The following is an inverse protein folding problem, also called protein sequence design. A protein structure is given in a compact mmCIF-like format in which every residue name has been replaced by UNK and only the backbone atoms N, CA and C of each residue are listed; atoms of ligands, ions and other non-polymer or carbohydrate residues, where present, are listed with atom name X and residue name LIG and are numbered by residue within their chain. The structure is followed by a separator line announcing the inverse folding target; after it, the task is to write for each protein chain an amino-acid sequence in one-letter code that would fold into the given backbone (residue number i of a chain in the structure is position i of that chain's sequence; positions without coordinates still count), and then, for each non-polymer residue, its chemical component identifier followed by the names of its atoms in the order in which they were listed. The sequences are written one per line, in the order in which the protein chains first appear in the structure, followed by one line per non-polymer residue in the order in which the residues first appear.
data_IF_382608654760
#
_entry.id   IF_382608654760
#
_cell.length_a   1.000
_cell.length_b   1.000
_cell.length_c   1.000
_cell.angle_alpha   90.00
_cell.angle_beta   90.00
_cell.angle_gamma   90.00
#
_symmetry.space_group_name_H-M   'P 1'
#
loop_
_entity.id
_entity.type
_entity.pdbx_description
1 polymer ?
#
# COMPACT_ATOMS: atom_id res chain seq x y z
N UNK A 1 -17.58 -9.60 3.00
CA UNK A 1 -17.27 -10.24 2.18
C UNK A 1 -16.38 -11.38 1.87
N UNK A 2 -16.96 -12.33 0.63
CA UNK A 2 -16.27 -13.93 0.97
C UNK A 2 -14.81 -13.16 0.29
N UNK A 3 -13.53 -13.52 1.35
CA UNK A 3 -12.42 -12.70 0.96
C UNK A 3 -11.44 -14.22 0.81
N UNK A 4 -10.73 -14.41 -0.12
CA UNK A 4 -9.75 -15.21 -0.36
C UNK A 4 -8.03 -14.81 0.60
N UNK A 5 -7.50 -14.84 1.09
CA UNK A 5 -5.70 -14.68 2.15
C UNK A 5 -5.33 -15.16 1.91
N UNK A 6 -4.53 -14.66 0.56
CA UNK A 6 -3.16 -15.53 -0.13
C UNK A 6 -2.00 -15.61 0.56
N UNK A 7 -1.07 -16.17 1.33
CA UNK A 7 0.43 -15.83 1.80
C UNK A 7 1.27 -16.50 0.79
N UNK A 8 1.96 -15.39 -0.61
CA UNK A 8 3.00 -15.67 -1.22
C UNK A 8 4.71 -15.66 -0.88
N UNK A 9 4.94 -15.60 0.62
CA UNK A 9 6.13 -15.55 1.07
C UNK A 9 6.72 -14.47 -0.15
N UNK A 10 8.12 -14.65 0.32
CA UNK A 10 9.09 -13.53 -0.66
C UNK A 10 8.64 -14.28 -2.24
N UNK A 11 8.78 -13.19 -2.45
CA UNK A 11 8.25 -13.51 -4.48
C UNK A 11 8.92 -12.49 -5.02
N UNK A 12 9.50 -12.66 -6.38
CA UNK A 12 9.72 -11.77 -7.46
C UNK A 12 8.82 -10.50 -8.01
N UNK A 13 9.11 -9.26 -7.68
CA UNK A 13 8.20 -8.25 -8.12
C UNK A 13 7.57 -8.10 -9.60
N UNK A 14 7.76 -8.48 -10.45
CA UNK A 14 7.45 -9.04 -11.96
C UNK A 14 6.28 -10.12 -11.71
N UNK A 15 6.89 -11.04 -11.18
CA UNK A 15 5.83 -12.82 -10.91
C UNK A 15 4.81 -12.11 -10.20
N UNK A 16 5.19 -11.15 -9.30
CA UNK A 16 3.71 -10.95 -8.36
C UNK A 16 2.57 -9.69 -9.14
N UNK A 17 3.28 -8.84 -10.00
CA UNK A 17 2.64 -8.19 -11.05
C UNK A 17 1.90 -8.58 -11.89
N UNK A 18 2.47 -9.96 -12.38
CA UNK A 18 2.19 -10.97 -13.21
C UNK A 18 0.63 -11.42 -12.72
N UNK A 19 0.63 -12.04 -11.82
CA UNK A 19 -0.48 -12.78 -11.18
C UNK A 19 -1.36 -11.79 -10.47
N UNK A 20 -0.83 -10.20 -10.09
CA UNK A 20 -2.45 -9.65 -9.79
C UNK A 20 -3.18 -9.36 -11.17
N UNK A 21 -2.45 -9.48 -12.49
CA UNK A 21 -3.15 -8.92 -13.72
C UNK A 21 -4.13 -10.76 -14.06
N UNK A 22 -3.79 -11.51 -13.61
CA UNK A 22 -3.76 -12.63 -14.11
C UNK A 22 -5.41 -13.04 -12.99
N UNK A 23 -5.15 -12.78 -11.66
CA UNK A 23 -5.96 -12.96 -10.64
C UNK A 23 -7.24 -11.76 -11.04
N UNK A 24 -6.87 -10.41 -11.18
CA UNK A 24 -8.05 -9.45 -11.32
C UNK A 24 -8.70 -9.89 -12.99
N UNK A 25 -8.28 -10.43 -13.85
CA UNK A 25 -9.06 -11.27 -14.38
C UNK A 25 -9.81 -12.38 -14.42
N UNK A 26 -9.34 -13.07 -13.46
CA UNK A 26 -10.43 -14.08 -13.19
C UNK A 26 -11.86 -13.66 -12.10
N UNK A 27 -11.23 -12.52 -11.12
CA UNK A 27 -12.03 -11.96 -10.56
C UNK A 27 -13.05 -11.44 -11.55
N UNK A 28 -12.62 -10.84 -12.02
CA UNK A 28 -13.64 -9.71 -13.16
C UNK A 28 -14.64 -10.73 -13.51
N UNK A 29 -14.18 -11.99 -14.27
CA UNK A 29 -15.10 -13.16 -14.94
C UNK A 29 -15.88 -13.71 -14.02
N UNK A 30 -15.65 -13.40 -12.57
CA UNK A 30 -17.14 -14.38 -11.64
C UNK A 30 -15.75 -15.62 -11.10
N UNK A 31 -14.84 -16.20 -11.68
CA UNK A 31 -13.97 -17.36 -11.35
C UNK A 31 -12.97 -17.50 -10.53
N UNK A 32 -12.93 -16.23 -9.55
CA UNK A 32 -12.24 -16.21 -8.56
C UNK A 32 -13.24 -15.16 -7.09
N UNK A 33 -12.91 -15.81 -6.27
CA UNK A 33 -13.42 -14.68 -5.47
C UNK A 33 -12.73 -13.71 -5.19
N UNK A 34 -13.28 -12.42 -4.56
CA UNK A 34 -11.84 -11.29 -4.12
C UNK A 34 -11.05 -11.54 -3.21
N UNK A 35 -9.72 -11.06 -3.76
CA UNK A 35 -8.55 -11.96 -3.25
C UNK A 35 -7.24 -10.76 -2.79
N UNK A 36 -6.92 -11.02 -1.29
CA UNK A 36 -5.76 -10.40 -0.74
C UNK A 36 -4.52 -11.15 -0.93
N UNK A 37 -3.35 -10.60 -1.63
CA UNK A 37 -2.52 -11.20 -1.85
C UNK A 37 -1.07 -10.40 -0.95
N UNK A 38 -0.76 -11.72 0.15
CA UNK A 38 0.27 -10.90 1.41
C UNK A 38 1.40 -11.75 0.87
N UNK A 39 2.61 -10.60 0.70
CA UNK A 39 4.01 -11.20 0.54
C UNK A 39 5.15 -10.62 1.07
N UNK A 40 6.61 -10.66 0.88
CA UNK A 40 7.28 -9.75 0.43
C UNK A 40 7.62 -9.79 -1.02
N UNK A 41 8.80 -8.57 -0.91
CA UNK A 41 9.57 -8.60 -2.04
C UNK A 41 11.38 -8.90 -1.90
N UNK A 42 11.97 -8.96 -3.06
CA UNK A 42 13.50 -9.05 -3.16
C UNK A 42 13.59 -7.65 -2.93
N UNK A 43 14.87 -6.84 -2.59
CA UNK A 43 14.91 -5.74 -2.47
C UNK A 43 14.81 -5.26 -4.27
N UNK A 44 13.90 -3.82 -4.33
CA UNK A 44 13.33 -3.04 -4.98
C UNK A 44 12.79 -1.88 -5.09
N UNK A 45 13.18 -0.79 -6.46
CA UNK A 45 12.86 0.34 -5.97
C UNK A 45 11.13 0.13 -7.24
N UNK A 46 9.67 0.78 -6.91
CA UNK A 46 9.07 0.83 -8.19
C UNK A 46 8.56 2.47 -8.21
N UNK A 47 8.78 3.11 -9.46
CA UNK A 47 8.21 4.20 -9.52
C UNK A 47 6.58 4.27 -10.01
N UNK A 48 5.86 4.56 -9.41
CA UNK A 48 4.70 4.97 -9.69
C UNK A 48 4.43 6.30 -10.92
N UNK A 49 3.06 6.57 -11.14
CA UNK A 49 2.81 7.27 -12.44
C UNK A 49 3.45 8.81 -12.43
N UNK A 50 3.45 9.12 -10.98
CA UNK A 50 3.82 10.44 -10.52
C UNK A 50 5.62 10.15 -10.59
N UNK A 51 5.89 8.71 -10.77
CA UNK A 51 7.66 8.98 -10.67
C UNK A 51 8.30 9.64 -10.93
N UNK A 52 9.50 10.65 -10.46
CA UNK A 52 10.99 11.64 -10.89
C UNK A 52 11.83 10.54 -10.54
N UNK A 53 12.81 10.59 -12.14
CA UNK A 53 14.20 9.59 -12.00
C UNK A 53 14.62 10.56 -11.08
N UNK A 54 14.96 11.71 -10.56
CA UNK A 54 15.71 12.62 -9.84
C UNK A 54 15.19 12.36 -8.67
N UNK A 55 14.40 11.38 -8.05
CA UNK A 55 14.03 10.97 -7.04
C UNK A 55 15.16 9.47 -6.57
N UNK A 56 15.60 9.02 -7.54
CA UNK A 56 16.61 7.63 -7.44
C UNK A 56 17.76 7.99 -7.35
N UNK A 57 18.47 8.01 -5.54
CA UNK A 57 19.74 8.26 -5.35
C UNK A 57 21.10 7.71 -6.03
N UNK A 58 20.81 6.82 -5.49
CA UNK A 58 21.57 5.80 -5.98
C UNK A 58 21.87 5.38 -7.41
N UNK A 59 23.35 5.32 -7.96
CA UNK A 59 23.76 4.87 -9.17
C UNK A 59 23.55 3.65 -9.89
N UNK A 60 23.68 3.14 -11.20
CA UNK A 60 23.47 1.79 -11.22
C UNK A 60 24.88 1.06 -10.63
N UNK A 61 26.12 1.34 -10.23
CA UNK A 61 27.11 0.79 -9.84
C UNK A 61 26.32 0.20 -8.02
N UNK A 62 26.18 1.15 -7.34
CA UNK A 62 25.40 1.16 -6.09
C UNK A 62 24.16 0.28 -6.09
N UNK A 63 23.32 0.14 -6.84
CA UNK A 63 22.05 -0.46 -7.11
C UNK A 63 22.43 -1.63 -7.21
N UNK A 64 23.23 -2.44 -7.92
CA UNK A 64 23.80 -3.67 -8.28
C UNK A 64 24.54 -3.96 -7.20
N UNK A 65 25.49 -3.43 -6.35
CA UNK A 65 25.71 -3.71 -5.24
C UNK A 65 25.48 -4.35 -4.13
N UNK A 66 24.06 -3.80 -4.25
CA UNK A 66 23.29 -3.68 -2.91
C UNK A 66 21.81 -4.93 -3.55
N UNK A 67 22.12 -5.10 -4.83
CA UNK A 67 20.82 -6.34 -5.36
C UNK A 67 19.61 -5.76 -5.45
N UNK A 68 19.44 -4.25 -5.70
CA UNK A 68 18.18 -3.37 -5.78
C UNK A 68 17.56 -3.90 -7.21
N UNK A 69 16.85 -3.99 -7.40
CA UNK A 69 16.20 -4.21 -9.20
C UNK A 69 15.03 -2.88 -9.06
N UNK A 70 14.63 -1.98 -10.11
CA UNK A 70 14.01 -0.71 -10.52
C UNK A 70 13.46 -1.09 -11.21
N UNK A 71 12.06 -0.82 -11.11
CA UNK A 71 10.53 -0.89 -12.02
C UNK A 71 9.82 0.56 -12.22
N UNK A 72 9.30 0.81 -13.44
CA UNK A 72 8.19 1.82 -13.65
C UNK A 72 6.98 0.97 -13.92
N UNK A 73 5.87 0.98 -12.71
CA UNK A 73 5.14 0.42 -13.06
C UNK A 73 3.34 1.73 -13.09
N UNK A 74 2.70 0.76 -13.05
CA UNK A 74 1.06 1.69 -13.19
C UNK A 74 0.20 2.17 -12.17
N UNK A 75 0.65 1.93 -10.87
CA UNK A 75 -0.02 2.57 -9.24
C UNK A 75 0.03 3.63 -8.71
N UNK A 76 -0.55 4.19 -8.67
CA UNK A 76 -0.64 5.91 -7.91
C UNK A 76 0.68 6.18 -7.08
N UNK A 77 1.22 7.46 -6.88
CA UNK A 77 2.06 8.09 -6.42
C UNK A 77 3.18 7.81 -7.05
N UNK A 78 4.88 8.20 -6.57
CA UNK A 78 6.31 8.80 -7.00
C UNK A 78 6.69 7.15 -6.15
N UNK A 79 8.12 7.08 -6.39
CA UNK A 79 9.25 6.22 -5.58
C UNK A 79 8.90 5.63 -4.34
N UNK A 80 9.04 4.36 -4.59
CA UNK A 80 8.64 3.68 -2.61
C UNK A 80 9.87 2.83 -2.90
N UNK A 81 10.36 2.07 -1.79
CA UNK A 81 10.97 0.54 -1.88
C UNK A 81 10.54 -0.57 -1.21
N UNK A 82 10.04 -1.50 -1.66
CA UNK A 82 10.10 -2.75 -1.43
C UNK A 82 11.36 -3.88 -0.63
N UNK A 83 11.61 -4.56 0.17
CA UNK A 83 12.37 -5.57 0.73
C UNK A 83 11.94 -6.50 1.36
N UNK A 84 12.58 -7.14 1.96
CA UNK A 84 12.77 -8.45 2.82
C UNK A 84 12.42 -7.73 4.67
N UNK A 85 11.34 -8.40 4.92
CA UNK A 85 10.90 -7.99 6.42
C UNK A 85 9.93 -6.34 6.15
N UNK A 86 9.59 -6.24 4.85
CA UNK A 86 8.34 -5.36 4.43
C UNK A 86 7.00 -6.35 3.86
N UNK A 87 5.80 -5.77 4.66
CA UNK A 87 4.54 -6.74 4.55
C UNK A 87 4.17 -5.74 3.50
N UNK A 88 4.39 -6.63 2.51
CA UNK A 88 3.48 -5.61 0.59
C UNK A 88 1.55 -6.70 1.29
N UNK A 89 1.18 -5.97 0.53
CA UNK A 89 -0.52 -6.66 0.65
C UNK A 89 -0.96 -6.01 -0.85
N UNK A 90 -1.58 -6.60 -1.93
CA UNK A 90 -2.28 -6.53 -3.37
C UNK A 90 -3.85 -7.05 -3.00
N UNK A 91 -4.72 -6.00 -2.48
CA UNK A 91 -5.85 -6.23 -2.39
C UNK A 91 -6.82 -6.68 -3.53
N UNK A 92 -6.95 -7.43 -4.39
CA UNK A 92 -7.74 -7.65 -5.72
C UNK A 92 -9.21 -7.82 -5.64
N UNK A 93 -9.97 -6.90 -5.46
CA UNK A 93 -11.41 -7.04 -5.44
C UNK A 93 -12.10 -5.28 -5.99
N UNK A 94 -13.42 -6.30 -6.57
CA UNK A 94 -14.43 -5.06 -7.10
C UNK A 94 -14.36 -4.00 -6.54
N UNK A 95 -14.45 -2.44 -6.68
CA UNK A 95 -14.82 -1.22 -6.44
C UNK A 95 -15.87 -0.94 -7.10
N UNK A 96 -17.01 -0.79 -6.30
CA UNK A 96 -18.30 -0.86 -6.62
C UNK A 96 -18.51 1.33 -7.19
N UNK A 97 -18.93 0.78 -8.51
CA UNK A 97 -19.27 2.14 -8.93
C UNK A 97 -19.92 3.39 -8.17
N UNK A 98 -19.54 4.23 -7.93
CA UNK A 98 -19.84 5.60 -7.16
C UNK A 98 -21.39 6.04 -8.28
N UNK A 99 -22.43 5.61 -7.33
CA UNK A 99 -24.16 5.98 -8.15
C UNK A 99 -23.50 7.76 -8.28
N UNK A 100 -23.66 7.99 -9.54
CA UNK A 100 -23.83 9.14 -8.94
C UNK A 100 -25.44 9.84 -8.78
N UNK A 101 -25.34 10.58 -7.22
CA UNK A 101 -26.09 11.19 -6.52
C UNK A 101 -27.13 11.88 -7.70
N UNK A 102 -27.93 11.00 -8.34
CA UNK A 102 -29.27 11.75 -8.82
C UNK A 102 -29.93 12.64 -7.34
N UNK A 103 -29.27 13.99 -7.96
CA UNK A 103 -30.49 14.92 -6.95
C UNK A 103 -31.57 14.69 -7.37
N UNK A 104 -32.41 14.78 -6.57
CA UNK A 104 -34.17 14.47 -6.88
C UNK A 104 -34.42 16.39 -7.62
N UNK A 105 -34.47 16.13 -9.04
CA UNK A 105 -35.35 16.44 -9.87
C UNK A 105 -35.77 16.01 -10.59
N UNK A 106 -37.21 15.49 -10.73
CA UNK A 106 -38.64 15.09 -11.79
C UNK A 106 -37.87 16.10 -13.09
N UNK A 107 -38.03 15.12 -14.12
CA UNK A 107 -37.87 14.99 -15.37
C UNK A 107 -37.55 13.83 -16.05
N UNK A 108 -38.46 13.37 -16.74
CA UNK A 108 -38.86 11.97 -17.96
C UNK A 108 -37.57 12.89 -18.94
N UNK A 109 -36.58 11.79 -18.94
CA UNK A 109 -35.58 11.87 -19.91
C UNK A 109 -34.97 10.39 -19.96
N UNK A 110 -35.15 9.09 -20.39
CA UNK A 110 -34.74 8.10 -20.54
C UNK A 110 -33.29 8.46 -21.71
N UNK A 111 -32.74 8.37 -21.50
CA UNK A 111 -31.36 8.83 -21.81
C UNK A 111 -30.24 7.73 -21.28
N UNK A 112 -30.00 6.30 -21.53
CA UNK A 112 -29.21 5.27 -20.93
C UNK A 112 -28.01 5.90 -21.04
N UNK A 113 -27.26 7.13 -20.84
CA UNK A 113 -25.44 7.44 -21.36
C UNK A 113 -24.40 6.26 -20.65
N UNK A 114 -25.01 4.90 -21.54
CA UNK A 114 -23.85 4.26 -21.43
C UNK A 114 -22.39 4.44 -22.16
N UNK A 115 -21.76 5.67 -22.04
CA UNK A 115 -20.44 5.78 -22.77
C UNK A 115 -20.00 6.64 -21.58
N UNK A 116 -20.55 7.40 -20.10
CA UNK A 116 -19.54 7.47 -19.20
C UNK A 116 -18.88 6.67 -18.59
N UNK A 117 -17.54 7.21 -18.25
CA UNK A 117 -16.66 6.01 -17.67
C UNK A 117 -17.10 5.89 -16.10
N UNK A 118 -17.89 4.77 -15.70
CA UNK A 118 -17.89 4.52 -13.95
C UNK A 118 -16.86 5.02 -13.33
N UNK A 119 -17.40 5.40 -12.33
CA UNK A 119 -16.42 6.29 -11.31
C UNK A 119 -16.09 5.82 -10.50
N UNK A 120 -15.22 5.04 -10.28
CA UNK A 120 -14.79 3.93 -8.89
C UNK A 120 -14.76 5.23 -7.52
N UNK A 121 -14.79 4.71 -6.58
CA UNK A 121 -14.48 5.89 -4.79
C UNK A 121 -13.48 5.00 -4.99
N UNK A 122 -12.65 5.81 -5.35
CA UNK A 122 -10.89 5.51 -5.37
C UNK A 122 -10.82 6.11 -4.20
N UNK A 123 -11.29 7.25 -3.79
CA UNK A 123 -10.83 7.80 -2.25
C UNK A 123 -11.03 7.50 -1.33
N UNK A 124 -12.67 7.00 -1.36
CA UNK A 124 -12.94 6.24 -0.18
C UNK A 124 -12.07 4.25 0.00
N UNK A 125 -11.63 3.68 -1.28
CA UNK A 125 -10.83 3.02 -0.79
C UNK A 125 -9.96 3.24 -0.62
N UNK A 126 -9.06 3.79 -1.14
CA UNK A 126 -7.95 4.72 0.09
C UNK A 126 -7.84 4.63 1.54
N UNK A 127 -9.29 5.27 1.72
CA UNK A 127 -9.39 5.50 3.14
C UNK A 127 -9.32 4.20 3.71
N UNK A 128 -10.50 3.64 3.42
CA UNK A 128 -10.26 2.00 3.78
C UNK A 128 -8.99 1.16 4.30
N UNK A 129 -8.26 1.42 3.34
CA UNK A 129 -7.05 0.68 3.28
C UNK A 129 -5.94 1.09 4.50
N UNK A 130 -6.02 2.45 4.40
CA UNK A 130 -5.27 3.54 5.57
C UNK A 130 -6.03 3.13 7.14
N UNK A 131 -7.41 2.37 7.00
CA UNK A 131 -8.16 2.41 8.24
C UNK A 131 -8.02 0.79 8.35
N UNK A 132 -7.88 -0.05 7.80
CA UNK A 132 -7.44 -1.65 8.27
C UNK A 132 -6.03 -1.40 8.73
N UNK A 133 -5.15 -0.80 7.84
CA UNK A 133 -3.68 -0.61 8.51
C UNK A 133 -3.86 -0.43 10.05
N UNK A 134 -4.31 1.01 10.55
CA UNK A 134 -4.35 1.64 11.37
C UNK A 134 -4.91 0.69 12.37
N UNK A 135 -6.05 0.22 11.97
CA UNK A 135 -6.25 -1.16 12.68
C UNK A 135 -5.25 -2.43 13.26
N UNK A 136 -4.67 -2.53 12.40
CA UNK A 136 -4.25 -3.52 12.52
C UNK A 136 -2.49 -3.06 13.20
N UNK A 137 -2.39 -2.08 12.91
CA UNK A 137 -1.50 -1.81 14.28
C UNK A 137 -1.59 -1.68 15.47
N UNK A 138 -2.94 -0.98 15.78
CA UNK A 138 -3.22 -0.95 17.08
C UNK A 138 -3.74 -2.17 17.89
N UNK A 139 -4.14 -3.33 17.09
CA UNK A 139 -4.22 -4.82 17.80
C UNK A 139 -2.67 -5.22 17.82
N UNK A 140 -1.88 -4.34 17.46
CA UNK A 140 -0.03 -4.84 17.82
C UNK A 140 0.44 -3.71 18.50
N UNK A 141 -0.54 -3.11 19.19
CA UNK A 141 -0.44 -2.70 20.64
C UNK A 141 0.12 -0.30 19.88
N UNK A 142 0.41 -0.45 18.33
CA UNK A 142 1.13 0.53 18.24
C UNK A 142 -0.24 1.95 17.61
N UNK A 143 -0.16 2.98 18.31
CA UNK A 143 -0.93 4.18 17.98
C UNK A 143 -0.29 4.59 16.34
N UNK A 144 -1.41 4.76 15.24
CA UNK A 144 -1.37 5.28 14.36
C UNK A 144 -2.11 6.03 13.57
N UNK A 145 -2.33 6.58 12.71
CA UNK A 145 -3.19 7.76 11.84
C UNK A 145 -2.79 8.33 10.86
N UNK A 146 -3.77 8.63 9.85
CA UNK A 146 -3.62 9.64 8.77
C UNK A 146 -2.96 11.31 9.04
N UNK A 147 -2.47 11.40 7.82
CA UNK A 147 -2.04 12.85 8.03
C UNK A 147 -2.94 13.34 6.63
N UNK A 148 -3.29 14.94 6.96
CA UNK A 148 -4.13 15.63 6.16
C UNK A 148 -3.28 15.52 5.03
N UNK A 149 -3.54 15.30 3.66
CA UNK A 149 -3.45 15.83 2.29
C UNK A 149 -2.16 14.75 1.75
N UNK A 150 -1.78 13.87 2.76
CA UNK A 150 -0.73 12.64 2.63
C UNK A 150 -1.73 11.50 2.79
N UNK A 151 -1.16 10.77 1.69
CA UNK A 151 -1.50 8.96 1.46
C UNK A 151 -0.54 8.12 2.33
N UNK A 152 -0.86 7.33 3.41
CA UNK A 152 -0.55 5.98 3.81
C UNK A 152 -0.57 6.19 5.57
N UNK A 153 -0.12 5.54 6.06
CA UNK A 153 -0.19 5.14 8.03
C UNK A 153 0.74 5.82 8.42
N UNK A 154 0.93 6.84 9.40
CA UNK A 154 1.69 7.27 10.14
C UNK A 154 1.49 7.04 11.73
N UNK A 155 2.87 7.67 12.36
CA UNK A 155 3.34 7.38 13.61
C UNK A 155 3.85 8.54 13.79
N UNK A 156 3.50 9.42 14.82
CA UNK A 156 3.24 10.89 15.79
C UNK A 156 4.74 10.40 15.95
N UNK A 157 5.48 11.97 16.25
CA UNK A 157 6.63 12.24 16.73
C UNK A 157 6.75 11.63 17.94
N UNK A 158 5.87 12.37 19.32
CA UNK A 158 5.87 11.32 20.26
C UNK A 158 5.80 10.06 21.01
N UNK A 159 5.18 8.89 19.70
CA UNK A 159 5.33 7.58 19.87
C UNK A 159 6.70 7.03 19.45
N UNK A 160 7.86 7.70 18.48
CA UNK A 160 8.55 7.20 17.88
C UNK A 160 10.04 8.19 18.64
N UNK A 161 9.49 9.38 19.41
CA UNK A 161 10.44 9.97 19.62
C UNK A 161 11.93 9.47 20.78
N UNK A 162 11.81 7.99 21.41
CA UNK A 162 12.49 6.99 21.90
C UNK A 162 12.96 6.55 21.05
N UNK A 163 12.81 6.82 19.55
CA UNK A 163 13.32 5.41 19.21
C UNK A 163 15.15 5.22 18.88
N UNK A 164 15.91 4.73 19.14
CA UNK A 164 17.45 4.76 19.27
C UNK A 164 17.86 4.73 17.55
N UNK A 165 17.39 4.21 16.51
CA UNK A 165 17.70 3.91 15.35
C UNK A 165 17.17 4.57 14.06
N UNK A 166 16.15 5.66 15.12
CA UNK A 166 15.47 7.08 13.64
C UNK A 166 16.94 8.03 14.25
N UNK A 167 16.99 9.08 13.51
CA UNK A 167 18.20 9.70 12.82
C UNK A 167 17.73 11.11 14.26
N UNK A 168 18.51 12.15 14.81
CA UNK A 168 17.66 12.62 15.68
C UNK A 168 16.92 13.95 15.48
N UNK A 169 16.60 14.47 14.50
CA UNK A 169 16.38 15.49 13.78
C UNK A 169 14.96 14.64 12.84
N UNK A 170 14.76 13.66 12.92
CA UNK A 170 13.40 12.73 12.57
C UNK A 170 12.22 12.80 13.77
N UNK A 171 12.97 12.33 14.66
CA UNK A 171 12.52 12.04 16.31
C UNK A 171 11.38 13.42 16.33
N UNK A 172 11.29 14.26 16.04
CA UNK A 172 10.19 15.70 16.32
C UNK A 172 9.04 15.35 15.12
N UNK A 173 9.36 14.16 14.54
CA UNK A 173 8.15 14.32 12.58
C UNK A 173 7.77 13.29 13.03
N UNK A 174 5.86 13.64 12.34
CA UNK A 174 5.42 12.44 12.24
C UNK A 174 6.03 11.41 11.02
N UNK A 175 6.62 10.05 11.65
CA UNK A 175 6.94 8.95 10.81
C UNK A 175 6.12 8.53 9.54
N UNK A 176 6.53 7.87 8.48
CA UNK A 176 5.45 6.95 7.62
C UNK A 176 5.71 5.62 8.15
N UNK A 177 4.94 4.65 8.50
CA UNK A 177 4.72 3.13 8.86
C UNK A 177 4.51 2.73 7.50
N UNK A 178 3.49 3.06 6.80
CA UNK A 178 2.83 2.32 6.08
C UNK A 178 2.56 3.33 4.87
N UNK A 179 3.27 2.57 3.17
CA UNK A 179 2.58 3.38 2.13
C UNK A 179 1.48 2.49 1.60
N UNK A 180 0.99 3.23 0.67
CA UNK A 180 -0.24 2.97 -0.13
C UNK A 180 -0.11 3.64 -1.82
N UNK A 181 0.02 2.86 -2.71
CA UNK A 181 0.22 3.02 -4.33
C UNK A 181 -1.11 1.70 -4.83
N UNK A 182 -1.91 2.32 -5.00
CA UNK A 182 -3.43 1.71 -5.58
C UNK A 182 -3.52 2.06 -6.95
N UNK A 183 -4.09 0.85 -7.74
CA UNK A 183 -4.35 0.90 -9.07
C UNK A 183 -5.46 0.45 -9.69
N UNK A 184 -7.08 0.71 -9.78
CA UNK A 184 -8.31 0.35 -10.55
C UNK A 184 -8.13 0.08 -12.23
N UNK A 185 -8.26 -1.17 -11.96
CA UNK A 185 -8.57 -1.12 -13.44
C UNK A 185 -9.24 -1.04 -14.65
N UNK A 186 -9.94 -1.42 -16.08
CA UNK A 186 -10.96 -1.14 -16.95
C UNK A 186 -12.11 -1.83 -16.27
N UNK A 187 -11.66 -2.53 -15.78
CA UNK A 187 -12.70 -3.66 -15.53
C UNK A 187 -13.77 -3.39 -13.61
N UNK A 188 -12.83 -2.39 -13.39
CA UNK A 188 -13.10 -2.32 -12.01
C UNK A 188 -12.32 -2.89 -10.86
N UNK A 189 -11.27 -3.85 -11.14
CA UNK A 189 -10.90 -3.96 -9.98
C UNK A 189 -9.44 -3.62 -9.85
N UNK A 190 -9.25 -3.59 -8.58
CA UNK A 190 -7.97 -3.11 -7.63
C UNK A 190 -6.94 -3.67 -8.14
N UNK A 191 -6.02 -3.06 -7.82
CA UNK A 191 -4.16 -3.74 -7.66
C UNK A 191 -3.34 -3.19 -7.22
N UNK A 192 -2.06 -3.31 -6.94
CA UNK A 192 -1.55 -3.01 -6.22
C UNK A 192 -2.17 -2.65 -4.59
N UNK A 193 -1.70 -2.27 -3.59
CA UNK A 193 -2.10 -1.60 -2.42
C UNK A 193 -1.08 -0.57 -1.49
N UNK A 194 -0.58 -1.94 -0.39
CA UNK A 194 -0.02 -0.67 0.50
C UNK A 194 1.51 -2.01 0.63
N UNK A 195 2.10 -1.10 1.70
CA UNK A 195 3.77 -1.62 2.09
C UNK A 195 3.67 -1.04 3.63
N UNK A 196 3.84 -2.35 4.46
CA UNK A 196 4.29 -1.90 5.98
C UNK A 196 5.39 -2.24 6.46
N UNK A 197 5.70 -1.44 7.00
CA UNK A 197 7.44 -1.47 7.24
C UNK A 197 7.41 -2.47 8.90
N UNK A 198 7.69 -3.67 8.91
CA UNK A 198 7.64 -4.34 10.07
C UNK A 198 9.15 -4.35 10.46
N UNK A 199 9.97 -4.70 9.74
CA UNK A 199 11.43 -4.94 9.76
C UNK A 199 12.56 -4.82 9.03
N UNK A 200 12.04 -4.54 7.92
CA UNK A 200 13.01 -4.10 6.58
C UNK A 200 14.52 -3.35 6.84
N UNK A 201 15.65 -3.99 6.19
CA UNK A 201 16.66 -2.79 6.09
C UNK A 201 16.52 -1.15 5.92
N UNK A 202 16.35 -0.49 6.78
CA UNK A 202 15.97 1.14 6.50
C UNK A 202 17.03 1.56 5.70
N UNK A 203 18.12 1.37 6.00
CA UNK A 203 19.39 1.73 4.98
C UNK A 203 19.22 1.80 3.39
N UNK A 204 17.56 0.79 3.06
CA UNK A 204 17.89 1.12 1.54
C UNK A 204 16.75 2.20 1.18
N UNK A 205 16.27 2.91 2.32
CA UNK A 205 15.40 3.83 2.23
C UNK A 205 16.63 5.41 1.33
N UNK A 206 17.80 5.37 1.80
CA UNK A 206 18.90 6.14 1.70
C UNK A 206 18.72 6.28 0.16
N UNK A 207 19.04 5.39 -0.19
CA UNK A 207 18.74 5.30 -2.16
C UNK A 207 17.46 5.66 -3.02
N UNK A 208 16.57 6.59 -2.26
CA UNK A 208 15.39 7.25 -2.59
C UNK A 208 15.43 8.36 -1.62
N UNK A 209 14.09 9.97 -2.82
CA UNK A 209 13.09 10.17 -2.04
C UNK A 209 11.96 9.66 -2.09
N UNK A 210 11.20 9.22 -0.97
CA UNK A 210 10.17 8.75 -1.14
C UNK A 210 9.19 9.57 -1.31
N UNK A 211 8.45 9.05 -2.45
CA UNK A 211 6.80 10.30 -2.59
C UNK A 211 7.84 11.64 -3.00
N UNK A 212 8.89 11.88 -3.30
CA UNK A 212 9.07 13.87 -3.06
C UNK A 212 9.28 14.54 -1.92
N UNK A 213 8.96 13.45 -1.15
CA UNK A 213 8.89 14.12 0.86
C UNK A 213 10.02 13.82 1.67
N UNK A 214 10.40 14.62 2.25
CA UNK A 214 11.64 14.94 3.19
C UNK A 214 11.33 14.13 4.48
N UNK A 215 9.95 13.23 4.80
CA UNK A 215 9.28 12.74 6.10
C UNK A 215 10.35 11.72 6.44
N UNK A 216 10.31 11.42 7.59
CA UNK A 216 10.80 10.15 7.98
C UNK A 216 10.01 8.62 7.92
N UNK A 217 10.74 7.36 7.54
CA UNK A 217 10.47 6.01 7.59
C UNK A 217 10.76 5.52 8.53
N UNK A 218 9.51 4.99 9.39
CA UNK A 218 9.68 3.94 10.70
C UNK A 218 9.38 2.70 10.53
N UNK A 219 9.84 1.39 11.16
CA UNK A 219 9.00 0.02 11.15
C UNK A 219 8.67 -0.29 12.26
N UNK A 220 7.92 -1.41 12.87
CA UNK A 220 7.63 -1.72 13.83
C UNK A 220 8.50 -2.32 14.46
N UNK A 221 9.86 -2.89 14.01
CA UNK A 221 11.09 -2.93 14.83
C UNK A 221 11.69 -1.71 15.52
N UNK A 222 11.17 -0.24 15.38
CA UNK A 222 11.45 0.93 16.26
C UNK A 222 10.87 1.04 17.05
N UNK A 223 9.63 0.54 16.54
CA UNK A 223 8.98 0.73 18.13
C UNK A 223 8.13 -0.38 18.93
N UNK A 224 8.36 -0.95 18.55
CA UNK A 224 8.20 -2.69 19.65
C UNK A 224 9.33 -3.32 19.84
N UNK A 225 9.22 -3.90 21.65
CA UNK A 225 10.28 -5.06 22.11
C UNK A 225 9.41 -6.05 22.22
N UNK A 226 9.58 -7.19 22.11
CA UNK A 226 10.34 -7.76 20.79
C UNK A 226 9.34 -6.94 19.61
N UNK A 227 10.23 -7.53 18.55
CA UNK A 227 9.10 -7.72 17.00
C UNK A 227 8.52 -8.35 17.09
N UNK A 228 7.17 -8.07 16.62
CA UNK A 228 6.02 -9.06 16.14
C UNK A 228 6.88 -10.14 14.88
N UNK A 229 6.56 -11.16 15.31
CA UNK A 229 6.88 -11.99 14.09
C UNK A 229 5.72 -11.65 12.42
N UNK A 230 6.61 -11.86 11.49
CA UNK A 230 5.18 -11.17 10.16
C UNK A 230 3.97 -12.24 9.74
N UNK A 231 3.93 -13.07 10.72
CA UNK A 231 2.78 -13.85 10.38
C UNK A 231 1.69 -13.12 11.46
N UNK A 232 2.36 -13.38 12.98
CA UNK A 232 1.61 -12.38 13.71
C UNK A 232 0.73 -11.01 13.12
N UNK A 233 1.76 -10.15 12.24
CA UNK A 233 1.20 -8.91 11.36
C UNK A 233 0.39 -9.04 10.30
N UNK A 234 0.52 -10.41 9.47
CA UNK A 234 -0.40 -10.90 8.76
C UNK A 234 -1.59 -10.79 8.99
N UNK A 235 -1.51 -11.99 9.98
CA UNK A 235 -3.34 -12.01 10.31
C UNK A 235 -3.54 -10.88 11.40
N UNK A 236 -3.00 -10.15 11.81
CA UNK A 236 -3.78 -9.10 12.41
C UNK A 236 -4.34 -7.85 11.22
N UNK A 237 -3.60 -7.94 9.67
CA UNK A 237 -3.86 -7.30 8.85
C UNK A 237 -5.13 -7.84 8.05
N UNK A 238 -5.31 -9.28 7.71
CA UNK A 238 -6.25 -9.84 7.30
C UNK A 238 -7.62 -9.64 8.58
N UNK A 239 -7.70 -9.44 9.75
CA UNK A 239 -8.60 -9.33 10.62
C UNK A 239 -9.22 -7.75 10.37
N UNK A 240 -8.32 -7.23 10.33
CA UNK A 240 -8.75 -5.73 10.17
C UNK A 240 -9.11 -5.52 8.74
N UNK A 241 -8.94 -6.16 7.66
CA UNK A 241 -9.26 -5.94 6.17
C UNK A 241 -10.87 -6.82 6.00
N UNK A 242 -10.95 -8.08 6.99
CA UNK A 242 -12.07 -8.72 7.02
C UNK A 242 -13.67 -7.52 7.49
N UNK A 243 -12.69 -6.87 9.08
CA UNK A 243 -13.78 -6.33 9.55
C UNK A 243 -14.35 -4.38 8.66
N UNK A 244 -13.11 -4.33 7.86
CA UNK A 244 -13.48 -2.74 7.83
C UNK A 244 -14.02 -2.82 5.83
N UNK A 245 -13.97 -3.84 4.91
CA UNK A 245 -14.53 -4.42 4.08
C UNK A 245 -15.27 -5.49 4.33
N UNK A 246 -16.22 -5.60 5.36
CA UNK A 246 -17.29 -6.33 5.88
C UNK A 246 -18.51 -5.62 5.05
#
# INVERSE_FOLDING_TARGET
MDLDAIDLGLIDYERAWKLQDEYAAEIADGKRPPTLLLLEHPHVYTFGRKGQAENLLWDELKLKEKGVAVHWVDRGGDVTYHGPGQLVGYPLIPLTPLRSDRSQSDSFDLEDDSSKPVRSDYVGYVRKLEETLIAALMRLGVAAGRRSGLTGVWIQADVHSHCPRCKPQDREKPAKIAAIGVKVDARGITRHGFALNVNPDMDYWDGIIACGLSEPVVALADLLEPVPAMDVVKQAVVTAFENVFA
#
